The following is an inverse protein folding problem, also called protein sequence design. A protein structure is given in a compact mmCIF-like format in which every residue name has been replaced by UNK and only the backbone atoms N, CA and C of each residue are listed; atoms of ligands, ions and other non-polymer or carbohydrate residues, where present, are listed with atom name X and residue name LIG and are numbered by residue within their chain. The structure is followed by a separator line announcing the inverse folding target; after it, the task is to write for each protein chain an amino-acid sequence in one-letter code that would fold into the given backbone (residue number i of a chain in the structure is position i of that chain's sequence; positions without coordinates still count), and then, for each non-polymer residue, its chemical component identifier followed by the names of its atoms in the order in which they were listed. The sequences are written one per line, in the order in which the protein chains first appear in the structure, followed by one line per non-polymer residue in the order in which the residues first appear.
data_IF_912077448801
#
_entry.id   IF_912077448801
#
_cell.length_a   1.000
_cell.length_b   1.000
_cell.length_c   1.000
_cell.angle_alpha   90.00
_cell.angle_beta   90.00
_cell.angle_gamma   90.00
#
_symmetry.space_group_name_H-M   'P 1'
#
loop_
_entity.id
_entity.type
_entity.pdbx_description
1 polymer ?
#
# COMPACT_ATOMS: atom_id res chain seq x y z
N UNK A 1 -9.51 -8.37 -10.94
CA UNK A 1 -8.51 -6.95 -11.08
C UNK A 1 -9.66 -6.01 -11.74
N UNK A 2 -10.51 -5.87 -12.55
CA UNK A 2 -11.53 -4.81 -13.57
C UNK A 2 -12.14 -3.61 -12.59
N UNK A 3 -12.85 -4.55 -12.04
CA UNK A 3 -13.74 -4.04 -11.06
C UNK A 3 -12.60 -3.46 -9.31
N UNK A 4 -12.10 -4.08 -9.30
CA UNK A 4 -11.46 -3.05 -8.38
C UNK A 4 -10.41 -2.05 -8.56
N UNK A 5 -9.55 -2.18 -9.23
CA UNK A 5 -9.44 -1.15 -10.50
C UNK A 5 -10.50 0.71 -10.75
N UNK A 6 -11.68 -0.49 -11.44
CA UNK A 6 -12.14 0.85 -11.84
C UNK A 6 -13.27 1.26 -11.45
N UNK A 7 -13.82 0.45 -10.00
CA UNK A 7 -14.91 1.17 -9.30
C UNK A 7 -14.30 1.70 -7.70
N UNK A 8 -13.40 0.61 -7.35
CA UNK A 8 -13.61 0.90 -5.72
C UNK A 8 -12.22 2.39 -5.81
N UNK A 9 -11.10 1.97 -6.60
CA UNK A 9 -9.69 3.67 -6.51
C UNK A 9 -10.97 4.51 -6.93
N UNK A 10 -11.56 4.49 -8.26
CA UNK A 10 -12.03 5.97 -9.10
C UNK A 10 -13.57 6.39 -7.80
N UNK A 11 -13.86 5.26 -7.11
CA UNK A 11 -14.43 5.89 -5.41
C UNK A 11 -14.06 6.78 -4.73
N UNK A 12 -12.53 6.52 -4.32
CA UNK A 12 -11.48 6.93 -3.41
C UNK A 12 -11.30 8.36 -4.00
N UNK A 13 -10.65 8.35 -4.96
CA UNK A 13 -10.49 10.07 -5.96
C UNK A 13 -11.81 10.59 -5.91
N UNK A 14 -13.04 10.28 -6.26
CA UNK A 14 -13.96 10.93 -6.43
C UNK A 14 -14.62 11.72 -5.37
N UNK A 15 -14.45 10.82 -4.19
CA UNK A 15 -14.71 11.76 -2.80
C UNK A 15 -14.26 12.64 -1.83
N UNK A 16 -12.55 11.97 -2.49
CA UNK A 16 -11.09 12.94 -2.05
C UNK A 16 -11.58 14.21 -2.49
N UNK A 17 -11.37 14.39 -3.62
CA UNK A 17 -12.05 15.72 -4.49
C UNK A 17 -13.16 16.31 -3.86
N UNK A 18 -14.24 16.12 -3.59
CA UNK A 18 -14.97 16.28 -2.97
C UNK A 18 -15.02 16.95 -1.41
N UNK A 19 -14.21 16.22 -0.89
CA UNK A 19 -13.84 16.71 0.66
C UNK A 19 -12.72 17.99 0.34
N UNK A 20 -12.01 17.84 -0.32
CA UNK A 20 -10.73 18.93 -0.83
C UNK A 20 -11.85 20.51 -1.33
N UNK A 21 -13.26 19.93 -2.02
CA UNK A 21 -13.26 21.24 -2.58
C UNK A 21 -14.06 22.21 -1.43
N UNK A 22 -14.25 21.58 -0.42
CA UNK A 22 -14.81 22.37 0.70
C UNK A 22 -13.41 23.21 1.27
N UNK A 23 -12.09 23.01 1.14
CA UNK A 23 -11.13 23.12 1.86
C UNK A 23 -10.15 23.41 0.40
N UNK A 24 -10.30 24.84 -0.23
CA UNK A 24 -9.24 25.20 -1.14
C UNK A 24 -8.16 25.67 -0.88
N UNK A 25 -7.67 25.54 0.49
CA UNK A 25 -6.14 25.54 0.77
C UNK A 25 -5.56 24.30 0.66
N UNK A 26 -6.03 23.22 0.79
CA UNK A 26 -5.05 22.22 0.25
C UNK A 26 -5.27 21.29 -0.74
N UNK A 27 -5.63 22.37 -1.95
CA UNK A 27 -5.90 21.51 -3.37
C UNK A 27 -4.75 21.67 -4.17
N UNK A 28 -3.56 22.06 -3.30
CA UNK A 28 -1.87 21.96 -4.09
C UNK A 28 -1.01 20.93 -3.27
N UNK A 29 -2.11 20.28 -2.40
CA UNK A 29 -1.27 18.90 -1.56
C UNK A 29 -1.62 17.56 -2.44
N UNK A 30 -0.33 16.56 -2.73
CA UNK A 30 -0.87 15.05 -3.34
C UNK A 30 -1.61 14.70 -2.11
N UNK A 31 -2.13 13.27 -2.51
CA UNK A 31 -2.72 12.42 -1.41
C UNK A 31 -1.98 12.26 -0.42
N UNK A 32 -0.37 11.69 -0.76
CA UNK A 32 0.16 11.11 0.05
C UNK A 32 0.81 12.49 1.44
N UNK A 33 0.75 13.85 0.76
CA UNK A 33 1.20 14.88 1.47
C UNK A 33 0.28 14.88 2.96
N UNK A 34 -1.02 14.64 2.12
CA UNK A 34 -2.76 14.98 2.72
C UNK A 34 -2.41 13.88 4.26
N UNK A 35 -2.19 12.51 3.87
CA UNK A 35 -2.27 11.47 4.58
C UNK A 35 -0.80 11.18 5.86
N UNK A 36 0.17 12.29 5.64
CA UNK A 36 1.59 12.59 5.75
C UNK A 36 1.17 12.79 7.67
N UNK A 37 0.34 14.16 7.64
CA UNK A 37 -0.29 15.01 8.26
C UNK A 37 -1.23 14.89 8.73
N UNK A 38 -2.10 13.78 9.06
CA UNK A 38 -3.77 13.73 9.93
C UNK A 38 -4.17 15.32 10.58
N UNK A 39 -3.10 15.41 11.63
CA UNK A 39 -3.81 16.27 12.48
C UNK A 39 -3.68 17.94 11.78
N UNK A 40 -3.10 18.00 10.73
CA UNK A 40 -3.41 19.41 9.99
C UNK A 40 -4.74 19.54 8.60
N UNK A 41 -5.28 18.12 8.71
CA UNK A 41 -6.21 18.50 8.16
C UNK A 41 -7.84 18.86 9.16
N UNK A 42 -8.27 19.70 8.45
CA UNK A 42 -9.33 20.20 9.13
C UNK A 42 -10.27 19.21 9.43
N UNK A 43 -10.73 19.26 10.62
CA UNK A 43 -11.38 18.03 11.32
C UNK A 43 -13.00 17.31 10.73
N UNK A 44 -13.64 18.60 10.24
CA UNK A 44 -14.67 18.22 9.44
C UNK A 44 -14.69 16.96 8.14
N UNK A 45 -13.31 17.35 7.44
CA UNK A 45 -13.57 16.47 6.52
C UNK A 45 -11.58 15.51 6.77
N UNK A 46 -10.96 15.48 7.98
CA UNK A 46 -10.32 14.47 8.09
C UNK A 46 -10.43 12.99 7.89
N UNK A 47 -11.60 12.85 8.65
CA UNK A 47 -12.34 10.80 8.49
C UNK A 47 -12.54 11.12 6.79
N UNK A 48 -12.39 11.70 5.99
CA UNK A 48 -13.15 11.64 4.67
C UNK A 48 -11.37 11.29 3.90
N UNK A 49 -10.73 12.36 3.91
CA UNK A 49 -8.97 12.67 3.85
C UNK A 49 -7.95 11.13 4.06
N UNK A 50 -8.41 10.82 5.86
CA UNK A 50 -7.83 9.56 5.99
C UNK A 50 -8.01 8.31 5.38
N UNK A 51 -9.83 7.97 4.93
CA UNK A 51 -10.07 7.25 4.02
C UNK A 51 -9.74 6.93 2.46
N UNK A 52 -10.08 7.99 1.85
CA UNK A 52 -9.84 8.47 0.39
C UNK A 52 -8.81 8.58 0.24
N UNK A 53 -7.91 9.60 0.55
CA UNK A 53 -6.67 9.65 -0.10
C UNK A 53 -5.92 8.40 0.40
N UNK A 54 -5.87 8.24 1.52
CA UNK A 54 -5.47 6.43 2.10
C UNK A 54 -5.46 5.23 1.60
N UNK A 55 -6.85 5.06 0.49
CA UNK A 55 -7.17 4.25 -0.24
C UNK A 55 -6.64 4.67 -1.59
N UNK A 56 -6.79 6.00 -2.33
CA UNK A 56 -5.67 6.21 -3.85
C UNK A 56 -4.63 5.60 -3.46
N UNK A 57 -3.53 6.35 -2.25
CA UNK A 57 -2.09 5.92 -2.06
C UNK A 57 -1.70 4.49 -2.22
N UNK A 58 -2.55 3.91 -1.27
CA UNK A 58 -2.55 2.15 -1.01
C UNK A 58 -3.05 1.44 -2.47
N UNK A 59 -3.84 2.22 -3.39
CA UNK A 59 -4.06 1.20 -4.81
C UNK A 59 -2.96 1.62 -5.73
N UNK A 60 -2.91 2.96 -5.70
CA UNK A 60 -1.85 3.68 -7.05
C UNK A 60 -0.85 2.38 -6.98
N UNK A 61 0.02 2.30 -5.53
CA UNK A 61 1.27 1.37 -5.19
C UNK A 61 0.48 0.15 -5.75
N UNK A 62 -0.33 -0.70 -5.19
CA UNK A 62 -0.82 -1.91 -5.38
C UNK A 62 -0.65 -2.37 -6.78
N UNK A 63 -1.22 -1.15 -7.70
CA UNK A 63 -1.33 -1.83 -9.25
C UNK A 63 0.25 -2.12 -9.79
N UNK A 64 0.80 -1.10 -9.18
CA UNK A 64 2.60 -0.83 -9.93
C UNK A 64 3.06 -2.11 -9.50
N UNK A 65 3.21 -2.42 -7.99
CA UNK A 65 4.08 -4.08 -7.69
C UNK A 65 3.49 -5.10 -7.96
N UNK A 66 2.36 -4.99 -9.12
CA UNK A 66 2.49 -6.21 -10.11
C UNK A 66 1.86 -6.42 -11.46
N UNK A 67 2.53 -7.29 -12.06
CA UNK A 67 1.98 -7.86 -13.45
C UNK A 67 1.97 -8.92 -13.66
N UNK A 68 1.13 -8.95 -14.91
CA UNK A 68 1.28 -10.51 -15.42
C UNK A 68 2.15 -11.04 -15.74
N UNK A 69 2.55 -12.46 -15.45
CA UNK A 69 3.46 -13.19 -15.50
C UNK A 69 4.75 -12.70 -14.29
N UNK A 70 4.32 -12.13 -13.49
CA UNK A 70 5.91 -12.07 -12.53
C UNK A 70 5.77 -12.86 -11.17
N UNK A 71 6.31 -12.68 -10.44
CA UNK A 71 6.20 -13.60 -8.97
C UNK A 71 8.28 -14.11 -9.41
N UNK A 72 8.13 -15.31 -8.91
CA UNK A 72 9.35 -16.14 -9.22
C UNK A 72 9.80 -15.05 -7.17
N UNK A 73 11.36 -15.88 -7.24
CA UNK A 73 11.96 -14.95 -5.89
C UNK A 73 12.37 -13.51 -6.02
N UNK A 74 12.61 -12.73 -5.04
CA UNK A 74 13.40 -11.57 -5.01
C UNK A 74 14.31 -11.51 -5.77
N UNK A 75 14.34 -11.02 -6.35
CA UNK A 75 15.99 -10.45 -7.17
C UNK A 75 16.28 -8.88 -6.49
N UNK A 76 17.73 -8.48 -6.78
CA UNK A 76 18.63 -6.78 -6.86
C UNK A 76 18.00 -6.72 -5.15
N UNK A 77 18.26 -5.71 -4.71
CA UNK A 77 18.90 -4.93 -3.19
C UNK A 77 17.70 -5.33 -2.51
N UNK A 78 16.32 -5.95 -2.91
CA UNK A 78 15.28 -6.06 -1.98
C UNK A 78 15.68 -7.39 -1.47
N UNK A 79 16.23 -8.21 -2.42
CA UNK A 79 16.40 -9.65 -1.92
C UNK A 79 16.94 -10.19 -1.02
N UNK A 80 18.48 -8.89 -1.01
CA UNK A 80 19.44 -8.96 0.26
C UNK A 80 19.21 -8.64 1.50
N UNK A 81 18.03 -7.71 0.90
CA UNK A 81 17.36 -6.92 2.52
C UNK A 81 16.53 -7.91 3.37
N UNK A 82 15.81 -8.77 2.42
CA UNK A 82 14.48 -9.81 2.65
C UNK A 82 15.69 -10.67 3.21
N UNK A 83 16.96 -11.37 2.74
CA UNK A 83 17.72 -12.28 3.53
C UNK A 83 18.26 -11.93 4.53
N UNK A 84 18.83 -10.52 4.73
CA UNK A 84 19.66 -10.06 5.96
C UNK A 84 18.42 -9.74 7.27
N UNK A 85 17.66 -8.68 6.96
CA UNK A 85 16.58 -8.91 7.92
C UNK A 85 15.63 -10.21 8.40
N UNK A 86 14.94 -10.90 7.44
CA UNK A 86 14.13 -12.45 7.79
C UNK A 86 15.17 -13.74 7.55
N UNK A 87 16.39 -13.99 7.33
CA UNK A 87 16.79 -15.24 6.88
C UNK A 87 16.96 -15.74 6.01
N UNK A 88 15.44 -15.73 5.48
CA UNK A 88 15.51 -16.11 3.45
C UNK A 88 14.00 -15.81 3.32
N UNK A 89 13.89 -15.77 2.04
CA UNK A 89 12.41 -15.47 1.54
C UNK A 89 11.73 -16.31 1.80
N UNK A 90 11.46 -17.81 2.06
CA UNK A 90 10.60 -18.37 2.46
C UNK A 90 9.84 -17.81 3.76
N UNK A 91 10.79 -17.47 4.64
CA UNK A 91 10.50 -17.00 6.15
C UNK A 91 10.03 -15.97 6.42
N UNK A 92 10.22 -15.15 5.42
CA UNK A 92 9.85 -13.94 5.44
C UNK A 92 8.08 -14.04 4.60
N UNK A 93 7.86 -14.56 3.79
CA UNK A 93 6.83 -15.15 3.46
C UNK A 93 5.88 -15.54 4.17
N UNK A 94 6.60 -16.17 4.72
CA UNK A 94 5.32 -17.02 6.21
C UNK A 94 5.12 -16.11 7.63
N UNK A 95 5.84 -15.23 7.07
CA UNK A 95 5.91 -13.99 8.59
C UNK A 95 4.87 -12.88 7.96
N UNK A 96 5.21 -12.53 6.49
CA UNK A 96 4.43 -11.46 5.88
C UNK A 96 2.85 -11.75 5.90
N UNK A 97 2.51 -12.89 5.18
CA UNK A 97 0.90 -14.39 4.87
C UNK A 97 0.57 -14.38 6.20
N UNK A 98 1.31 -14.39 7.75
CA UNK A 98 0.83 -14.53 9.15
C UNK A 98 0.45 -13.31 9.44
N UNK A 99 0.95 -12.00 9.33
CA UNK A 99 0.73 -10.69 9.63
C UNK A 99 -0.91 -10.05 8.85
N UNK A 100 -0.95 -10.63 7.63
CA UNK A 100 -2.01 -10.22 6.53
C UNK A 100 -3.11 -11.30 6.94
N UNK A 101 -3.16 -12.65 7.77
CA UNK A 101 -4.06 -13.20 8.45
C UNK A 101 -4.57 -13.03 9.46
N UNK A 102 -3.77 -12.36 10.28
CA UNK A 102 -4.12 -11.81 11.34
C UNK A 102 -4.66 -10.42 11.49
N UNK A 103 -4.43 -9.69 10.07
CA UNK A 103 -5.28 -8.23 10.80
C UNK A 103 -6.92 -8.46 10.03
N UNK A 104 -7.18 -8.28 11.66
CA UNK A 104 -8.75 -8.30 12.08
C UNK A 104 -9.59 -7.38 10.72
N UNK A 105 -10.69 -7.89 10.42
CA UNK A 105 -11.18 -7.04 9.64
C UNK A 105 -10.65 -6.39 7.79
N UNK A 106 -11.18 -5.71 7.63
CA UNK A 106 -10.68 -5.06 6.26
C UNK A 106 -9.23 -4.15 6.86
N UNK A 107 -8.11 -4.27 5.76
CA UNK A 107 -6.88 -3.70 6.31
C UNK A 107 -5.60 -4.60 5.02
N UNK A 108 -4.63 -3.93 5.38
CA UNK A 108 -3.36 -4.07 4.54
C UNK A 108 -2.10 -4.77 5.44
N UNK A 109 -1.58 -5.45 4.60
CA UNK A 109 0.19 -6.05 5.33
C UNK A 109 0.90 -5.49 4.07
N UNK A 110 2.19 -5.09 4.85
CA UNK A 110 3.19 -4.12 4.34
C UNK A 110 4.37 -4.49 4.72
N UNK A 111 5.65 -4.60 4.01
CA UNK A 111 7.05 -4.40 4.04
C UNK A 111 7.08 -2.84 4.16
N UNK A 112 7.55 -2.59 5.34
CA UNK A 112 7.44 -1.08 5.15
C UNK A 112 8.78 -0.41 5.97
N UNK A 113 9.68 0.51 5.27
CA UNK A 113 10.33 1.02 5.43
C UNK A 113 10.77 2.08 6.84
N UNK A 114 11.63 1.67 7.40
CA UNK A 114 11.33 2.40 8.97
C UNK A 114 12.37 3.85 8.71
N UNK A 115 12.24 5.46 9.87
CA UNK A 115 13.15 6.35 9.57
C UNK A 115 14.45 5.14 9.95
N UNK A 116 15.79 5.15 9.42
CA UNK A 116 16.64 4.93 9.46
C UNK A 116 16.89 3.77 8.75
N UNK A 117 16.43 3.92 8.08
CA UNK A 117 16.91 2.72 6.82
C UNK A 117 16.22 1.70 7.13
N UNK A 118 15.92 0.79 8.54
CA UNK A 118 15.51 -0.74 8.29
C UNK A 118 13.84 -1.36 7.58
N UNK A 119 13.57 -2.31 7.31
CA UNK A 119 12.55 -2.71 6.82
C UNK A 119 11.74 -4.13 8.13
N UNK A 120 10.45 -3.65 8.25
CA UNK A 120 9.90 -4.34 8.77
C UNK A 120 8.15 -4.89 8.47
N UNK A 121 8.07 -5.81 8.93
CA UNK A 121 6.22 -5.90 8.50
C UNK A 121 5.82 -5.48 9.32
N UNK A 122 4.55 -4.96 8.82
CA UNK A 122 3.63 -4.55 9.64
C UNK A 122 2.11 -4.32 8.56
N UNK A 123 0.94 -4.04 9.60
CA UNK A 123 -0.43 -4.48 9.23
C UNK A 123 -1.14 -2.58 9.18
N UNK A 124 -1.71 -2.94 8.71
CA UNK A 124 -2.93 -1.50 8.70
C UNK A 124 -4.41 -1.67 8.87
N UNK A 125 -5.41 -0.98 9.50
CA UNK A 125 -6.60 -1.27 9.34
C UNK A 125 -7.34 -0.51 8.35
N UNK A 126 -8.34 -0.55 7.95
CA UNK A 126 -9.13 -0.16 6.71
C UNK A 126 -8.05 0.23 5.57
N UNK A 127 -8.01 1.79 5.33
CA UNK A 127 -7.04 2.31 4.12
C UNK A 127 -6.30 3.40 4.66
N UNK A 128 -5.71 2.67 5.92
CA UNK A 128 -4.77 3.52 6.81
C UNK A 128 -3.31 3.13 5.78
N UNK A 129 -2.51 3.71 5.70
CA UNK A 129 -0.94 3.72 5.31
C UNK A 129 0.40 3.65 6.19
N UNK A 130 1.16 2.62 5.71
CA UNK A 130 2.40 3.23 6.55
C UNK A 130 3.28 4.97 6.53
N UNK A 131 2.64 5.54 5.44
CA UNK A 131 3.27 7.12 5.38
C UNK A 131 2.53 7.81 6.75
N UNK A 132 1.07 7.14 7.09
CA UNK A 132 0.80 8.08 8.01
C UNK A 132 1.42 7.77 9.54
N UNK A 133 1.91 6.72 9.70
CA UNK A 133 2.76 6.19 10.90
C UNK A 133 4.28 6.85 11.10
N UNK A 134 4.84 7.37 9.72
CA UNK A 134 6.16 8.45 9.48
C UNK A 134 6.57 6.70 8.56
N UNK A 135 6.36 6.12 8.27
CA UNK A 135 7.12 4.65 7.52
C UNK A 135 6.90 4.70 5.77
N UNK A 136 7.80 4.22 5.30
CA UNK A 136 7.63 4.08 4.20
C UNK A 136 7.12 3.04 2.93
N UNK A 137 6.01 3.02 2.53
CA UNK A 137 5.37 1.90 2.15
C UNK A 137 5.84 1.27 0.88
N UNK A 138 6.93 -0.38 1.14
CA UNK A 138 7.55 -0.24 -0.12
C UNK A 138 6.55 -1.14 -0.75
N UNK A 139 6.25 -2.27 -0.37
CA UNK A 139 5.12 -2.72 -0.91
C UNK A 139 3.83 -3.22 -0.31
N UNK A 140 2.51 -3.77 -0.48
CA UNK A 140 1.75 -3.61 0.36
C UNK A 140 1.05 -4.97 -0.02
N UNK A 141 0.03 -5.86 0.29
CA UNK A 141 -0.76 -6.86 0.23
C UNK A 141 -2.20 -6.17 0.43
N UNK A 142 -3.33 -5.87 0.09
CA UNK A 142 -5.27 -5.39 -0.20
C UNK A 142 -5.67 -7.18 0.76
N UNK A 143 -6.14 -6.77 1.94
CA UNK A 143 -6.50 -8.04 2.89
C UNK A 143 -8.36 -7.65 2.94
N UNK A 144 -8.41 -6.60 2.66
CA UNK A 144 -10.17 -6.54 2.34
C UNK A 144 -10.64 -7.51 1.77
N UNK A 145 -11.94 -7.65 1.94
CA UNK A 145 -12.83 -9.24 1.87
C UNK A 145 -12.90 -8.67 -0.36
N UNK A 146 -13.07 -7.51 -0.74
CA UNK A 146 -13.31 -7.25 -1.64
C UNK A 146 -12.12 -7.57 -2.74
N UNK A 147 -10.73 -7.70 -2.00
CA UNK A 147 -9.56 -7.94 -2.99
C UNK A 147 -10.17 -9.50 -3.17
N UNK A 148 -10.59 -10.59 -3.05
CA UNK A 148 -10.00 -11.86 -2.59
C UNK A 148 -11.44 -12.75 -2.41
N UNK A 149 -12.66 -12.18 -2.43
CA UNK A 149 -13.77 -12.61 -2.24
C UNK A 149 -14.67 -13.60 -3.65
N UNK A 150 -14.45 -12.95 -4.26
CA UNK A 150 -14.93 -13.55 -5.86
C UNK A 150 -14.39 -14.86 -6.12
N UNK A 151 -13.07 -15.29 -6.05
CA UNK A 151 -11.75 -16.25 -6.30
C UNK A 151 -11.90 -17.08 -5.15
N UNK A 152 -11.69 -16.93 -3.93
CA UNK A 152 -11.36 -17.44 -2.32
C UNK A 152 -12.53 -17.37 -1.47
N UNK A 153 -13.33 -16.62 -1.74
CA UNK A 153 -14.42 -16.31 -0.41
C UNK A 153 -13.93 -15.93 0.53
N UNK A 154 -14.01 -16.80 1.55
CA UNK A 154 -13.47 -16.62 3.22
C UNK A 154 -11.83 -16.71 3.44
N UNK A 155 -11.46 -17.96 2.17
CA UNK A 155 -10.42 -18.29 2.08
C UNK A 155 -8.90 -17.38 2.28
N UNK A 156 -8.91 -16.19 2.93
CA UNK A 156 -7.57 -15.13 2.81
C UNK A 156 -6.18 -15.80 3.01
N UNK A 157 -6.10 -17.04 3.73
CA UNK A 157 -4.67 -17.12 3.35
C UNK A 157 -4.18 -18.17 2.13
N UNK A 158 -5.04 -18.16 1.53
CA UNK A 158 -4.96 -19.01 0.20
C UNK A 158 -4.95 -17.94 -1.18
N UNK A 159 -5.17 -16.85 -0.75
CA UNK A 159 -4.98 -15.55 -1.36
C UNK A 159 -4.22 -14.60 -1.11
N UNK A 160 -3.35 -14.73 -0.17
CA UNK A 160 -2.32 -14.07 0.28
C UNK A 160 -0.70 -15.42 -0.02
N UNK A 161 -1.18 -16.86 0.08
CA UNK A 161 -0.37 -17.48 -1.04
C UNK A 161 -0.01 -17.42 -2.34
N UNK A 162 -1.48 -17.18 -3.09
CA UNK A 162 -1.20 -16.95 -4.23
C UNK A 162 -0.89 -15.39 -5.23
N UNK A 163 -1.02 -14.67 -3.97
CA UNK A 163 -0.61 -12.94 -4.63
C UNK A 163 1.03 -12.89 -4.85
N UNK A 164 1.65 -14.02 -4.41
CA UNK A 164 3.48 -13.64 -4.66
C UNK A 164 3.36 -13.88 -5.96
N UNK A 165 2.70 -15.04 -7.00
CA UNK A 165 3.13 -15.67 -7.88
C UNK A 165 2.63 -13.78 -9.54
N UNK A 166 2.27 -12.70 -8.65
CA UNK A 166 1.83 -11.25 -9.73
C UNK A 166 2.85 -10.44 -9.60
N UNK A 167 4.15 -10.45 -8.75
CA UNK A 167 4.59 -9.12 -7.97
C UNK A 167 5.66 -8.72 -9.06
N UNK A 168 5.96 -7.89 -9.16
CA UNK A 168 6.92 -7.31 -10.02
C UNK A 168 7.69 -6.65 -9.37
N UNK A 169 9.08 -7.60 -8.99
CA UNK A 169 10.08 -7.27 -8.19
C UNK A 169 10.79 -6.32 -8.54
N UNK A 170 10.80 -5.65 -10.27
CA UNK A 170 11.38 -4.35 -10.61
C UNK A 170 11.08 -2.81 -10.44
N UNK A 171 9.58 -2.87 -10.01
CA UNK A 171 9.58 -2.40 -9.56
C UNK A 171 9.18 -1.92 -7.79
N UNK A 172 9.68 -2.88 -7.40
CA UNK A 172 9.46 -2.76 -5.44
C UNK A 172 10.71 -2.53 -5.53
N UNK A 173 12.01 -2.94 -6.22
CA UNK A 173 12.97 -2.58 -6.32
C UNK A 173 13.34 -1.06 -6.49
N UNK A 174 12.64 -0.12 -7.70
CA UNK A 174 12.96 0.99 -7.31
C UNK A 174 11.85 1.75 -6.30
N UNK A 175 11.04 1.45 -5.85
CA UNK A 175 10.38 1.58 -4.60
C UNK A 175 11.34 1.47 -3.45
N UNK A 176 12.11 0.35 -3.12
CA UNK A 176 13.27 0.34 -2.46
C UNK A 176 14.41 1.58 -2.55
N UNK A 177 14.89 1.69 -3.61
CA UNK A 177 15.93 2.32 -4.08
C UNK A 177 15.34 3.97 -3.44
N UNK A 178 13.93 4.24 -3.59
CA UNK A 178 13.73 5.67 -3.66
C UNK A 178 13.84 5.81 -2.03
N UNK A 179 13.27 4.74 -1.49
CA UNK A 179 13.03 4.71 0.35
C UNK A 179 14.72 4.68 0.80
N UNK A 180 15.37 4.09 0.19
CA UNK A 180 16.96 4.01 0.82
C UNK A 180 17.55 5.38 0.56
N UNK A 181 17.49 6.02 -0.79
CA UNK A 181 17.66 7.72 -1.22
C UNK A 181 17.56 8.31 -0.46
N UNK A 182 16.74 8.33 1.05
CA UNK A 182 15.86 9.24 1.69
C UNK A 182 14.37 9.70 1.65
N UNK A 183 14.12 9.38 0.00
CA UNK A 183 12.83 9.99 -1.21
C UNK A 183 11.55 10.02 -0.31
N UNK A 184 10.96 10.89 -0.05
CA UNK A 184 9.66 10.71 0.79
C UNK A 184 8.27 9.94 -0.47
N UNK A 185 7.63 8.92 -0.02
CA UNK A 185 6.71 7.99 -0.97
C UNK A 185 6.21 9.61 -1.67
N UNK A 186 6.01 9.73 -3.19
CA UNK A 186 5.27 9.89 -4.04
C UNK A 186 4.58 9.41 -4.74
N UNK A 187 3.25 9.15 -5.29
CA UNK A 187 2.90 8.35 -6.42
C UNK A 187 2.58 9.84 -7.42
N UNK A 188 3.01 9.47 -8.69
CA UNK A 188 2.27 10.92 -9.45
C UNK A 188 1.04 11.06 -9.38
N UNK A 189 1.20 12.43 -9.74
CA UNK A 189 -0.55 13.21 -9.08
C UNK A 189 -1.63 12.00 -10.36
N UNK A 190 -2.33 12.03 -10.75
CA UNK A 190 -3.36 11.45 -11.52
C UNK A 190 -3.79 12.78 -12.52
N UNK A 191 -3.31 12.23 -13.52
CA UNK A 191 -3.22 13.45 -14.67
C UNK A 191 -5.08 13.64 -14.12
N UNK A 192 -6.08 14.29 -14.30
CA UNK A 192 -7.04 14.95 -14.43
C UNK A 192 -7.36 14.84 -16.12
N UNK A 193 -7.88 13.29 -16.08
CA UNK A 193 -9.19 13.31 -17.37
C UNK A 193 -10.34 12.97 -17.10
#
# INVERSE_FOLDING_TARGET
MTLHHDMHHATYVKNLNAAIEKHPELAGKSAEDLIRDLNAIPEDIRGAVRNNAGGHVNHSMFWKIMKPNGGGDPTGPIADTITKTFGNFKDFQAKFNAAGAGQFGSGWVWLAGKPGGDVHIMSTPNQDSPITQGHYPIFGNDVWEHAYYLKYNNRRPEYLAAWWNVLNWDEINKRYAAFKSGKTAHEPALAHH
#
